data_IF_310556155632
#
_entry.id   IF_310556155632
#
_cell.length_a   1.000
_cell.length_b   1.000
_cell.length_c   1.000
_cell.angle_alpha   90.00
_cell.angle_beta   90.00
_cell.angle_gamma   90.00
#
_symmetry.space_group_name_H-M   'P 1'
#
loop_
_entity.id
_entity.type
_entity.pdbx_description
1 polymer ?
#
# COMPACT_ATOMS: atom_id res chain seq x y z
N UNK A 1 22.03 -9.47 29.87
CA UNK A 1 21.27 -8.51 29.45
C UNK A 1 22.59 -7.67 29.31
N UNK A 2 22.32 -6.99 28.15
CA UNK A 2 23.42 -6.13 27.42
C UNK A 2 23.00 -4.90 28.48
N UNK A 3 23.86 -4.13 28.63
CA UNK A 3 24.12 -2.57 28.61
C UNK A 3 23.98 -1.80 27.43
N UNK A 4 23.21 -0.94 27.46
CA UNK A 4 23.16 -0.03 26.38
C UNK A 4 23.57 1.38 26.82
N UNK A 5 24.47 1.93 25.83
CA UNK A 5 25.05 2.82 25.66
C UNK A 5 24.24 3.96 25.84
N UNK A 6 23.85 4.92 26.37
CA UNK A 6 22.82 5.73 26.51
C UNK A 6 23.50 7.45 26.61
N UNK A 7 22.77 8.35 25.57
CA UNK A 7 23.00 9.66 25.82
C UNK A 7 21.98 10.78 27.05
N UNK A 8 22.38 11.34 27.34
CA UNK A 8 21.56 12.12 28.23
C UNK A 8 20.53 12.73 27.51
N UNK A 9 20.56 12.79 26.60
CA UNK A 9 18.87 13.16 25.84
C UNK A 9 17.88 12.15 25.08
N UNK A 10 18.35 11.03 25.10
CA UNK A 10 17.49 9.48 24.36
C UNK A 10 16.82 9.46 25.25
N UNK A 11 15.24 9.28 24.73
CA UNK A 11 14.33 8.91 25.20
C UNK A 11 13.77 7.47 24.94
N UNK A 12 14.01 6.77 26.27
CA UNK A 12 13.66 5.01 26.48
C UNK A 12 12.27 5.04 26.60
N UNK A 13 12.24 4.32 25.55
CA UNK A 13 10.97 3.82 25.07
C UNK A 13 10.59 2.61 25.36
N UNK A 14 9.52 2.11 26.36
CA UNK A 14 9.18 0.87 26.88
C UNK A 14 7.88 0.72 26.36
N UNK A 15 7.45 -0.11 24.88
CA UNK A 15 6.36 -0.12 24.38
C UNK A 15 5.65 -1.41 25.18
N UNK A 16 4.97 -0.86 26.19
CA UNK A 16 3.56 -1.50 26.48
C UNK A 16 2.16 -1.63 26.03
N UNK A 17 2.06 -2.54 26.14
CA UNK A 17 0.79 -2.89 24.75
C UNK A 17 -0.33 -3.46 25.71
N UNK A 18 -1.32 -2.73 26.12
CA UNK A 18 -2.47 -2.81 26.74
C UNK A 18 -3.12 -4.17 26.43
N UNK A 19 -2.76 -5.29 27.15
CA UNK A 19 -2.97 -6.75 26.75
C UNK A 19 -2.25 -7.08 25.68
N UNK A 20 -1.80 -8.76 25.99
CA UNK A 20 -1.61 -9.68 24.82
C UNK A 20 -2.92 -9.37 24.02
N UNK A 21 -2.63 -8.95 22.61
CA UNK A 21 -3.56 -9.45 21.76
C UNK A 21 -3.58 -11.00 21.45
N UNK A 22 -4.55 -11.04 22.31
CA UNK A 22 -4.95 -12.74 22.04
C UNK A 22 -5.71 -12.16 20.75
N UNK A 23 -6.02 -13.45 19.57
CA UNK A 23 -6.44 -12.82 18.60
C UNK A 23 -8.21 -12.83 19.21
N UNK A 24 -8.37 -12.05 19.70
CA UNK A 24 -9.86 -11.55 19.79
C UNK A 24 -10.38 -11.00 18.93
N UNK A 25 -11.88 -11.82 18.39
CA UNK A 25 -12.17 -11.41 17.01
C UNK A 25 -13.07 -10.20 17.38
N UNK A 26 -12.69 -9.03 17.89
CA UNK A 26 -13.51 -7.98 18.64
C UNK A 26 -12.21 -6.94 18.25
N UNK A 27 -11.55 -6.86 17.95
CA UNK A 27 -9.93 -6.06 18.03
C UNK A 27 -9.22 -6.95 16.51
N UNK A 28 -9.60 -5.63 15.70
CA UNK A 28 -8.55 -5.85 14.17
C UNK A 28 -7.52 -5.23 14.00
N UNK A 29 -6.59 -5.87 14.55
CA UNK A 29 -4.54 -5.77 14.35
C UNK A 29 -4.69 -5.52 13.24
N UNK A 30 -3.88 -4.32 12.26
CA UNK A 30 -3.22 -3.91 11.14
C UNK A 30 -1.65 -4.81 11.21
N UNK A 31 -1.96 -5.74 10.14
CA UNK A 31 -0.36 -7.10 9.92
C UNK A 31 -0.04 -5.94 8.80
N UNK A 32 1.33 -5.45 9.22
CA UNK A 32 2.56 -4.57 8.14
C UNK A 32 3.65 -5.05 8.39
N UNK A 33 4.61 -5.47 7.31
CA UNK A 33 5.92 -5.76 7.36
C UNK A 33 6.84 -4.74 8.11
N UNK A 34 7.47 -4.76 9.28
CA UNK A 34 8.39 -3.68 9.87
C UNK A 34 9.32 -3.13 9.01
N UNK A 35 9.70 -3.50 8.01
CA UNK A 35 11.04 -3.08 7.46
C UNK A 35 10.05 -2.30 6.29
N UNK A 36 9.01 -2.41 5.32
CA UNK A 36 8.39 -1.70 4.48
C UNK A 36 8.05 -0.57 5.24
N UNK A 37 7.43 -0.84 5.79
CA UNK A 37 6.56 0.38 7.40
C UNK A 37 7.84 1.19 7.14
N UNK A 38 9.24 0.76 8.02
CA UNK A 38 10.16 1.69 7.96
C UNK A 38 10.86 2.47 6.93
N UNK A 39 10.99 2.16 5.47
CA UNK A 39 10.90 2.47 4.11
C UNK A 39 10.49 3.45 3.69
N UNK A 40 9.31 3.03 3.80
CA UNK A 40 7.72 4.11 3.78
C UNK A 40 7.70 4.94 4.37
N UNK A 41 8.16 5.11 5.48
CA UNK A 41 8.34 6.15 7.10
C UNK A 41 9.95 7.36 6.38
N UNK A 42 11.06 6.26 5.51
CA UNK A 42 11.92 7.27 5.25
C UNK A 42 11.62 8.10 4.10
N UNK A 43 11.28 7.32 3.21
CA UNK A 43 11.03 7.76 1.68
C UNK A 43 9.55 9.04 1.32
N UNK A 44 8.31 8.64 2.24
CA UNK A 44 7.76 9.81 2.15
C UNK A 44 7.65 10.82 3.59
N UNK A 45 6.83 11.60 2.91
CA UNK A 45 6.60 12.76 4.02
C UNK A 45 5.27 12.24 4.88
N UNK A 46 5.27 13.02 6.20
CA UNK A 46 4.81 11.86 7.30
C UNK A 46 3.10 11.80 6.84
N UNK A 47 2.24 12.79 6.34
CA UNK A 47 1.44 13.10 5.95
C UNK A 47 0.91 11.67 4.46
N UNK A 48 2.18 11.64 3.86
CA UNK A 48 1.99 10.78 2.49
C UNK A 48 1.71 9.59 3.13
N UNK A 49 2.46 9.29 4.70
CA UNK A 49 2.33 7.82 5.03
C UNK A 49 1.51 7.54 5.67
N UNK A 50 0.53 8.20 6.24
CA UNK A 50 -0.72 8.01 6.77
C UNK A 50 -1.69 7.55 5.87
N UNK A 51 -1.54 8.05 4.21
CA UNK A 51 -2.49 7.55 3.26
C UNK A 51 -1.33 6.14 3.00
N UNK A 52 -0.37 5.45 2.92
CA UNK A 52 0.31 4.51 2.78
C UNK A 52 -0.17 3.32 3.90
N UNK A 53 -0.18 4.09 5.23
CA UNK A 53 -1.09 4.12 6.33
C UNK A 53 -2.06 2.61 6.21
N UNK A 54 -3.37 3.85 6.32
CA UNK A 54 -4.37 3.38 5.76
C UNK A 54 -4.10 2.41 4.34
N UNK A 55 -3.87 2.23 3.48
CA UNK A 55 -4.13 1.17 2.57
C UNK A 55 -3.43 -0.18 2.60
N UNK A 56 -2.36 -0.19 3.92
CA UNK A 56 -1.74 -1.08 4.04
C UNK A 56 -2.56 -1.97 5.13
N UNK A 57 -3.64 -0.96 6.02
CA UNK A 57 -4.34 -1.61 6.97
C UNK A 57 -5.28 -2.48 6.38
N UNK A 58 -6.08 -2.63 5.06
CA UNK A 58 -6.85 -3.03 4.29
C UNK A 58 -6.42 -4.44 4.50
N UNK A 59 -7.33 -5.55 3.98
CA UNK A 59 -7.34 -6.91 4.05
C UNK A 59 -6.80 -7.06 2.95
N UNK A 60 -5.74 -8.06 2.70
CA UNK A 60 -5.10 -8.61 1.63
C UNK A 60 -6.19 -8.85 0.49
N UNK A 61 -5.71 -8.61 -1.14
CA UNK A 61 -6.65 -8.46 -2.19
C UNK A 61 -8.30 -8.20 -2.11
N UNK A 62 -8.42 -7.02 -1.20
CA UNK A 62 -9.29 -6.25 -1.08
C UNK A 62 -9.41 -5.44 -2.19
N UNK A 63 -10.41 -5.12 -2.73
CA UNK A 63 -10.81 -4.24 -3.67
C UNK A 63 -11.60 -3.04 -3.38
N UNK A 64 -11.67 -1.83 -3.71
CA UNK A 64 -12.48 -1.09 -3.56
C UNK A 64 -12.55 0.74 -4.38
N UNK A 65 -13.54 0.82 -4.30
CA UNK A 65 -13.28 2.26 -5.00
C UNK A 65 -12.92 3.33 -3.82
N UNK A 66 -11.61 3.90 -4.45
CA UNK A 66 -10.94 5.31 -3.66
C UNK A 66 -11.71 6.12 -3.53
N UNK A 67 -12.78 6.71 -2.66
CA UNK A 67 -13.26 7.79 -1.84
C UNK A 67 -12.54 8.77 -0.96
N UNK A 68 -12.21 9.82 -1.31
CA UNK A 68 -11.32 10.86 -0.34
C UNK A 68 -12.55 11.40 0.84
N UNK A 69 -13.93 11.50 0.57
CA UNK A 69 -14.69 11.97 1.40
C UNK A 69 -14.68 10.91 2.51
N UNK A 70 -15.36 9.68 1.84
CA UNK A 70 -15.46 8.58 3.03
C UNK A 70 -14.23 8.19 3.93
N UNK A 71 -12.83 8.20 3.67
CA UNK A 71 -11.71 7.95 4.08
C UNK A 71 -11.55 9.43 5.00
N UNK A 72 -11.86 10.53 4.60
CA UNK A 72 -11.82 11.93 5.32
C UNK A 72 -12.33 11.67 6.76
N UNK A 73 -13.84 10.93 6.49
CA UNK A 73 -14.62 10.80 7.53
C UNK A 73 -14.18 9.97 8.17
N UNK A 74 -13.73 8.84 7.85
CA UNK A 74 -13.33 7.59 8.55
C UNK A 74 -12.05 8.32 9.44
N UNK A 75 -10.97 8.78 9.14
CA UNK A 75 -9.53 9.01 9.24
C UNK A 75 -9.42 10.21 10.16
N UNK A 76 -10.27 11.28 9.67
CA UNK A 76 -10.14 13.09 9.59
C UNK A 76 -9.08 13.06 9.11
N UNK A 77 -8.20 12.95 8.13
CA UNK A 77 -7.36 13.27 7.10
C UNK A 77 -8.24 13.99 6.22
N UNK A 78 -7.32 15.17 5.67
CA UNK A 78 -8.06 16.48 4.77
C UNK A 78 -8.10 15.43 3.68
N UNK A 79 -9.40 15.49 2.82
CA UNK A 79 -9.65 14.74 1.07
C UNK A 79 -8.35 16.10 0.29
N UNK A 80 -7.94 16.92 0.70
CA UNK A 80 -6.39 17.23 -0.46
C UNK A 80 -5.17 16.70 0.02
N UNK A 81 -5.18 16.22 1.34
CA UNK A 81 -3.89 15.64 1.71
C UNK A 81 -4.11 14.12 1.09
N UNK A 82 -5.32 13.33 1.14
CA UNK A 82 -5.81 11.80 1.01
C UNK A 82 -5.12 12.04 -1.01
N UNK A 83 -5.56 12.81 -1.49
CA UNK A 83 -5.71 13.00 -3.39
C UNK A 83 -4.55 13.24 -3.68
N UNK A 84 -3.40 14.58 -2.52
CA UNK A 84 -1.88 14.27 -2.88
C UNK A 84 -1.38 13.10 -2.34
N UNK A 85 -1.85 12.76 -1.58
CA UNK A 85 -0.50 11.11 -1.00
C UNK A 85 -1.18 10.10 -1.91
N UNK A 86 -1.94 9.77 -2.68
CA UNK A 86 -2.45 8.99 -4.04
C UNK A 86 -1.47 9.79 -5.11
N UNK A 87 -1.36 10.74 -5.29
CA UNK A 87 -0.32 11.14 -6.49
C UNK A 87 0.83 10.56 -6.18
N UNK A 88 1.88 11.59 -5.07
CA UNK A 88 2.82 11.21 -4.40
C UNK A 88 3.23 9.40 -4.17
N UNK A 89 1.77 8.25 -3.91
CA UNK A 89 2.62 6.80 -3.93
C UNK A 89 2.43 6.52 -5.54
N UNK A 90 1.75 7.03 -6.34
CA UNK A 90 1.56 6.78 -7.88
C UNK A 90 2.91 6.85 -8.34
N UNK A 91 4.01 8.57 -7.51
CA UNK A 91 5.14 9.01 -8.76
C UNK A 91 5.84 7.69 -8.00
N UNK A 92 5.96 7.88 -6.62
CA UNK A 92 6.69 6.79 -6.01
C UNK A 92 7.29 5.18 -6.10
N UNK A 93 5.76 4.44 -7.03
CA UNK A 93 5.88 3.24 -7.54
C UNK A 93 4.97 2.63 -6.41
N UNK A 94 4.89 2.87 -5.25
CA UNK A 94 3.85 2.37 -4.57
C UNK A 94 2.16 1.86 -4.81
N UNK A 95 1.86 2.83 -5.97
CA UNK A 95 0.64 2.08 -6.57
C UNK A 95 0.97 2.23 -8.27
N UNK A 96 0.51 1.32 -9.27
CA UNK A 96 0.96 0.77 -9.79
C UNK A 96 -0.26 0.72 -10.46
N UNK A 97 -0.83 1.61 -11.67
CA UNK A 97 -1.63 1.42 -12.29
C UNK A 97 -1.97 0.08 -13.81
N UNK A 98 -2.63 -0.46 -13.35
CA UNK A 98 -2.81 -1.85 -14.41
C UNK A 98 -3.23 -1.22 -15.76
N UNK A 99 -2.37 -1.93 -17.09
CA UNK A 99 -2.51 -1.51 -18.07
C UNK A 99 -3.83 -0.79 -18.81
N UNK A 100 -4.39 0.49 -19.11
CA UNK A 100 -5.26 0.83 -19.62
C UNK A 100 -6.53 1.05 -18.70
N UNK A 101 -6.21 1.09 -17.35
CA UNK A 101 -7.72 0.90 -16.60
C UNK A 101 -7.48 1.55 -15.63
N UNK A 102 -8.47 1.92 -14.86
CA UNK A 102 -8.76 2.91 -13.68
C UNK A 102 -7.94 2.27 -12.35
N UNK A 103 -7.59 0.97 -12.43
CA UNK A 103 -7.28 0.33 -10.85
C UNK A 103 -5.65 0.80 -11.25
N UNK A 104 -6.08 0.53 -9.64
CA UNK A 104 -4.05 0.77 -9.50
C UNK A 104 -4.20 -0.61 -8.02
N UNK A 105 -2.44 -1.21 -8.18
CA UNK A 105 -2.36 -2.44 -7.25
C UNK A 105 -1.04 -1.27 -6.18
N UNK A 106 -1.41 -1.69 -5.07
CA UNK A 106 -0.82 -1.04 -4.30
C UNK A 106 -0.02 -2.16 -3.86
N UNK A 107 1.23 -1.14 -3.24
CA UNK A 107 2.35 -2.72 -2.42
C UNK A 107 2.99 -1.79 -1.83
N UNK A 108 3.59 -2.74 -0.52
CA UNK A 108 4.20 -2.62 0.33
C UNK A 108 5.74 -1.39 0.26
N UNK A 109 6.05 -2.28 -0.50
CA UNK A 109 7.74 -2.08 -1.32
C UNK A 109 6.99 -1.40 -2.58
N UNK A 110 8.01 -0.19 -2.93
CA UNK A 110 7.58 0.33 -3.80
C UNK A 110 8.93 -0.44 -5.15
N UNK A 111 7.80 -0.39 -6.27
CA UNK A 111 8.81 -1.29 -7.68
C UNK A 111 9.69 0.00 -8.27
N UNK A 112 10.70 -1.14 -8.70
CA UNK A 112 11.71 -0.54 -9.55
C UNK A 112 11.06 -0.50 -11.05
N UNK A 113 11.70 -0.12 -11.70
CA UNK A 113 10.87 0.35 -13.27
C UNK A 113 11.13 -1.05 -14.32
N UNK A 114 11.95 -1.48 -14.02
CA UNK A 114 11.97 -3.07 -14.26
C UNK A 114 11.17 -4.17 -14.16
N UNK A 115 11.04 -3.95 -12.87
CA UNK A 115 9.70 -4.55 -12.46
C UNK A 115 8.53 -4.53 -12.80
N UNK A 116 8.08 -2.88 -12.53
CA UNK A 116 7.04 -2.30 -13.85
C UNK A 116 6.70 -2.86 -14.82
N UNK A 117 8.19 -2.73 -15.93
CA UNK A 117 8.06 -2.93 -17.19
C UNK A 117 7.49 -4.84 -17.32
N UNK A 118 8.20 -5.58 -16.69
CA UNK A 118 7.50 -7.11 -16.53
C UNK A 118 6.30 -7.19 -16.46
N UNK A 119 5.77 -6.50 -15.58
CA UNK A 119 3.89 -6.51 -14.85
C UNK A 119 3.61 -5.68 -16.11
N UNK A 120 3.57 -5.08 -17.06
CA UNK A 120 3.40 -4.54 -18.23
C UNK A 120 3.32 -5.82 -19.31
N UNK A 121 4.13 -6.04 -19.42
CA UNK A 121 4.90 -6.99 -20.56
C UNK A 121 4.10 -8.77 -20.26
N UNK A 122 3.53 -9.01 -19.35
CA UNK A 122 3.21 -10.49 -18.54
C UNK A 122 1.66 -10.40 -18.92
N UNK A 123 0.91 -8.77 -18.94
CA UNK A 123 -0.61 -8.69 -19.39
C UNK A 123 -0.83 -8.48 -20.78
N UNK A 124 0.04 -8.45 -21.81
CA UNK A 124 0.18 -8.13 -22.90
C UNK A 124 0.03 -9.92 -23.49
N UNK A 125 0.71 -10.27 -22.73
CA UNK A 125 0.17 -11.88 -23.52
C UNK A 125 -0.88 -12.52 -23.04
N UNK A 126 -1.38 -12.14 -21.77
CA UNK A 126 -2.79 -12.95 -21.37
C UNK A 126 -3.98 -12.05 -22.27
N UNK A 127 -3.68 -11.10 -23.10
CA UNK A 127 -5.16 -10.45 -23.83
C UNK A 127 -4.37 -10.00 -25.99
N UNK A 128 -3.77 -11.51 -26.19
CA UNK A 128 -3.76 -11.85 -27.85
C UNK A 128 -4.86 -13.36 -27.71
N UNK A 129 -5.55 -11.93 -28.74
CA UNK A 129 -6.96 -12.70 -29.15
C UNK A 129 -6.81 -14.40 -29.53
N UNK A 130 -7.64 -15.12 -28.77
CA UNK A 130 -7.84 -16.54 -29.51
C UNK A 130 -9.01 -16.05 -30.55
N UNK A 131 -8.40 -15.37 -31.52
CA UNK A 131 -9.13 -15.44 -32.73
C UNK A 131 -8.34 -16.30 -34.18
N UNK A 132 -8.29 -17.46 -33.30
CA UNK A 132 -7.92 -18.05 -35.34
C UNK A 132 -9.15 -19.22 -35.14
N UNK A 133 -9.97 -18.82 -36.31
CA UNK A 133 -10.36 -19.59 -37.56
C UNK A 133 -11.77 -20.65 -37.25
N UNK A 134 -12.87 -20.28 -37.65
CA UNK A 134 -13.69 -20.77 -37.99
C UNK A 134 -14.45 -19.77 -39.34
N UNK A 135 -13.82 -20.27 -40.24
CA UNK A 135 -14.93 -19.56 -41.73
C UNK A 135 -15.38 -21.16 -41.90
N UNK A 136 -16.58 -21.20 -42.34
CA UNK A 136 -17.64 -21.75 -42.74
C UNK A 136 -18.77 -21.16 -43.64
N UNK A 137 -18.25 -20.60 -44.88
CA UNK A 137 -19.33 -19.97 -45.51
C UNK A 137 -20.24 -21.79 -46.26
N UNK A 138 -21.88 -22.43 -45.93
CA UNK A 138 -22.28 -21.38 -46.82
C UNK A 138 -24.10 -22.02 -45.75
#
# INVERSE_FOLDING_TARGET
MGEFETNPNQKIISVLKDGKAQCDTSHIYMKAQKESMFNAMKDLTPTNFLVWLYLASQSDNYTFGFSPAAISQETGLKKSALQEGIRVLIDHNYLIQRTDSNIYDFYEIPKTKEEIEEMKNIQICTHTDNKDKNGFQF
#
